data_IF_514923997055
#
_entry.id   IF_514923997055
#
_cell.length_a   1.000
_cell.length_b   1.000
_cell.length_c   1.000
_cell.angle_alpha   90.00
_cell.angle_beta   90.00
_cell.angle_gamma   90.00
#
_symmetry.space_group_name_H-M   'P 1'
#
loop_
_entity.id
_entity.type
_entity.pdbx_description
1 polymer ?
#
# COMPACT_ATOMS: atom_id res chain seq x y z
N UNK A 1 -6.76 19.28 4.90
CA UNK A 1 -7.64 18.68 3.99
C UNK A 1 -8.40 17.95 5.22
N UNK A 2 -9.77 18.02 4.68
CA UNK A 2 -11.08 17.61 5.63
C UNK A 2 -11.25 16.05 5.07
N UNK A 3 -10.40 14.99 5.93
CA UNK A 3 -10.36 13.54 5.76
C UNK A 3 -11.89 13.06 5.88
N UNK A 4 -12.65 12.56 5.55
CA UNK A 4 -13.86 12.11 5.26
C UNK A 4 -13.94 10.53 5.14
N UNK A 5 -13.79 9.69 6.75
CA UNK A 5 -13.53 8.62 6.60
C UNK A 5 -14.93 7.90 6.72
N UNK A 6 -15.88 8.76 6.85
CA UNK A 6 -17.32 8.03 6.49
C UNK A 6 -17.23 7.61 4.93
N UNK A 7 -17.29 8.34 4.04
CA UNK A 7 -17.00 8.25 2.86
C UNK A 7 -16.43 7.26 2.38
N UNK A 8 -15.03 6.94 2.66
CA UNK A 8 -14.45 5.92 3.15
C UNK A 8 -14.45 4.82 3.03
N UNK A 9 -15.71 4.81 4.20
CA UNK A 9 -16.08 3.68 4.39
C UNK A 9 -17.46 2.72 3.60
N UNK A 10 -18.20 4.07 3.05
CA UNK A 10 -18.97 3.33 2.18
C UNK A 10 -18.60 2.89 0.21
N UNK A 11 -17.46 3.36 0.50
CA UNK A 11 -16.64 2.77 -1.20
C UNK A 11 -15.95 1.84 -1.09
N UNK A 12 -15.79 1.05 -2.12
CA UNK A 12 -15.67 -0.35 -2.33
C UNK A 12 -14.29 0.15 -3.18
N UNK A 13 -13.23 -0.41 -3.43
CA UNK A 13 -12.07 -0.23 -4.56
C UNK A 13 -12.14 -1.56 -5.39
N UNK A 14 -12.52 -1.35 -7.11
CA UNK A 14 -12.46 -2.18 -8.33
C UNK A 14 -11.33 -3.38 -7.78
N UNK A 15 -11.18 -4.29 -7.99
CA UNK A 15 -10.57 -5.48 -7.75
C UNK A 15 -10.00 -5.25 -8.70
N UNK A 16 -9.96 -4.65 -10.14
CA UNK A 16 -9.20 -4.77 -11.84
C UNK A 16 -8.72 -3.72 -11.47
N UNK A 17 -8.87 -2.78 -11.15
CA UNK A 17 -8.08 -1.15 -10.79
C UNK A 17 -8.54 -0.60 -9.42
N UNK A 18 -7.19 -0.04 -8.65
CA UNK A 18 -7.18 0.45 -7.20
C UNK A 18 -7.71 1.99 -7.56
N UNK A 19 -7.80 2.35 -8.43
CA UNK A 19 -7.65 3.95 -8.53
C UNK A 19 -9.54 3.70 -8.57
N UNK A 20 -10.75 3.04 -8.96
CA UNK A 20 -11.49 2.95 -9.02
C UNK A 20 -12.23 2.70 -7.82
N UNK A 21 -12.87 3.72 -6.69
CA UNK A 21 -13.63 3.65 -5.52
C UNK A 21 -15.09 4.38 -6.12
N UNK A 22 -15.78 2.91 -6.06
CA UNK A 22 -17.30 2.98 -6.03
C UNK A 22 -18.11 2.15 -5.02
N UNK A 23 -19.45 2.66 -5.17
CA UNK A 23 -20.57 2.81 -3.90
C UNK A 23 -20.30 0.99 -3.39
N UNK A 24 -20.16 0.75 -2.39
CA UNK A 24 -20.21 -0.58 -2.08
C UNK A 24 -21.44 -1.31 -2.75
N UNK A 25 -22.28 -0.52 -2.77
CA UNK A 25 -23.85 -1.20 -3.37
C UNK A 25 -23.49 -1.31 -4.86
N UNK A 26 -23.26 -0.92 -5.24
CA UNK A 26 -23.18 -0.30 -7.34
C UNK A 26 -21.94 -1.61 -7.69
N UNK A 27 -21.06 -1.90 -6.47
CA UNK A 27 -19.64 -2.94 -6.96
C UNK A 27 -20.00 -4.26 -7.93
N UNK A 28 -21.01 -4.44 -7.80
CA UNK A 28 -21.42 -6.12 -8.53
C UNK A 28 -21.80 -5.57 -9.75
N UNK A 29 -22.19 -3.66 -10.36
CA UNK A 29 -22.53 -3.51 -11.61
C UNK A 29 -21.25 -3.49 -12.03
N UNK A 30 -20.87 -2.56 -11.29
CA UNK A 30 -19.12 -1.87 -12.13
C UNK A 30 -18.49 -3.09 -12.41
N UNK A 31 -18.02 -4.03 -11.36
CA UNK A 31 -18.04 -5.02 -11.67
C UNK A 31 -17.98 -5.78 -13.20
N UNK A 32 -19.56 -6.00 -13.39
CA UNK A 32 -19.95 -6.53 -14.91
C UNK A 32 -19.33 -5.59 -16.12
N UNK A 33 -19.13 -4.29 -15.44
CA UNK A 33 -19.03 -2.91 -16.94
C UNK A 33 -17.90 -2.64 -16.73
N UNK A 34 -17.00 -2.99 -16.15
CA UNK A 34 -15.04 -2.45 -15.53
C UNK A 34 -14.32 -2.30 -17.13
N UNK A 35 -14.15 -1.06 -17.87
CA UNK A 35 -13.38 -0.94 -18.92
C UNK A 35 -12.44 -2.10 -18.64
N UNK A 36 -10.80 -1.72 -17.31
CA UNK A 36 -9.97 -2.40 -16.64
C UNK A 36 -10.05 -4.12 -16.65
N UNK A 37 -11.34 -4.75 -16.53
CA UNK A 37 -11.26 -5.70 -16.20
C UNK A 37 -10.92 -6.58 -17.97
N UNK A 38 -11.00 -5.84 -18.87
CA UNK A 38 -10.62 -6.67 -20.01
C UNK A 38 -8.73 -7.23 -19.99
N UNK A 39 -8.39 -6.35 -19.57
CA UNK A 39 -6.82 -5.82 -19.17
C UNK A 39 -6.37 -7.20 -18.22
N UNK A 40 -7.15 -7.45 -17.74
CA UNK A 40 -6.37 -8.56 -16.73
C UNK A 40 -6.75 -10.00 -17.27
N UNK A 41 -8.08 -10.27 -17.76
CA UNK A 41 -8.14 -11.69 -18.76
C UNK A 41 -7.58 -12.14 -19.64
N UNK A 42 -6.88 -10.89 -20.19
CA UNK A 42 -5.76 -11.44 -21.28
C UNK A 42 -4.78 -11.99 -20.75
N UNK A 43 -3.72 -11.62 -19.43
CA UNK A 43 -2.91 -12.49 -18.52
C UNK A 43 -3.60 -13.71 -18.11
N UNK A 44 -4.59 -13.93 -18.24
CA UNK A 44 -5.10 -15.30 -17.15
C UNK A 44 -5.23 -15.99 -18.39
N UNK A 45 -5.71 -16.06 -20.03
CA UNK A 45 -6.18 -16.62 -20.87
C UNK A 45 -4.72 -17.04 -21.35
N UNK A 46 -3.70 -16.03 -21.20
CA UNK A 46 -2.29 -16.64 -21.24
C UNK A 46 -1.68 -17.48 -20.83
N UNK A 47 -1.98 -17.47 -19.05
CA UNK A 47 -1.14 -17.96 -18.09
C UNK A 47 -2.41 -19.97 -18.50
N UNK A 48 -3.37 -20.13 -19.08
CA UNK A 48 -4.11 -20.75 -19.08
C UNK A 48 -3.52 -21.65 -19.67
N UNK A 49 -2.76 -21.43 -21.40
CA UNK A 49 -2.44 -22.39 -22.10
C UNK A 49 -0.85 -22.54 -21.77
N UNK A 50 -0.65 -22.15 -20.29
CA UNK A 50 0.11 -22.26 -20.20
C UNK A 50 0.66 -22.52 -18.49
N UNK A 51 -0.51 -23.41 -18.08
CA UNK A 51 -0.71 -23.77 -17.11
C UNK A 51 -1.28 -25.20 -16.83
N UNK A 52 -1.15 -25.80 -17.82
CA UNK A 52 -1.40 -27.68 -18.29
C UNK A 52 0.02 -28.42 -17.91
N UNK A 53 0.05 -28.57 -16.23
CA UNK A 53 1.18 -29.23 -15.88
C UNK A 53 2.82 -28.35 -15.91
N UNK A 54 3.19 -27.76 -15.19
CA UNK A 54 4.05 -28.27 -14.10
C UNK A 54 3.67 -27.93 -12.61
N UNK A 55 3.03 -29.58 -11.90
CA UNK A 55 3.48 -29.17 -10.57
C UNK A 55 4.84 -29.11 -9.93
N UNK A 56 5.35 -27.89 -10.47
CA UNK A 56 6.53 -27.50 -9.45
C UNK A 56 6.31 -27.30 -7.73
N UNK A 57 6.28 -28.69 -7.13
CA UNK A 57 6.97 -28.52 -5.63
C UNK A 57 8.28 -28.02 -5.67
N UNK A 58 8.60 -26.93 -6.10
CA UNK A 58 9.67 -25.87 -5.67
C UNK A 58 9.13 -24.81 -4.85
N UNK A 59 9.25 -25.62 -3.43
CA UNK A 59 9.44 -24.78 -2.26
C UNK A 59 10.08 -23.40 -2.34
N UNK A 60 9.29 -21.98 -2.31
CA UNK A 60 9.83 -21.13 -2.67
C UNK A 60 10.78 -21.02 -1.83
N UNK A 61 12.39 -21.23 -2.36
CA UNK A 61 13.27 -21.09 -1.17
C UNK A 61 13.80 -19.80 -1.04
N UNK A 62 12.38 -18.87 -1.25
CA UNK A 62 12.62 -17.36 -0.83
C UNK A 62 12.85 -17.40 0.44
N UNK A 63 13.49 -17.39 0.80
CA UNK A 63 14.13 -16.44 2.46
C UNK A 63 14.52 -15.42 2.06
N UNK A 64 13.68 -14.29 2.63
CA UNK A 64 13.74 -12.92 3.36
C UNK A 64 15.46 -12.92 3.44
N UNK A 65 16.45 -12.13 2.91
CA UNK A 65 17.97 -11.85 3.52
C UNK A 65 17.26 -11.32 4.91
N UNK A 66 18.40 -11.83 5.79
CA UNK A 66 18.28 -10.73 6.69
C UNK A 66 18.49 -9.06 6.64
N UNK A 67 17.06 -8.70 7.09
CA UNK A 67 17.14 -7.54 7.22
C UNK A 67 17.71 -6.77 8.37
N UNK A 68 18.64 -6.12 8.45
CA UNK A 68 19.69 -5.62 9.51
C UNK A 68 18.84 -3.86 9.73
N UNK A 69 18.41 -3.66 8.71
CA UNK A 69 17.67 -2.08 8.64
C UNK A 69 15.95 -2.25 9.23
N UNK A 70 15.93 -2.20 10.44
CA UNK A 70 14.98 -1.91 11.51
C UNK A 70 14.76 -0.84 12.08
N UNK A 71 14.04 -0.70 11.12
CA UNK A 71 13.28 1.05 10.78
C UNK A 71 12.45 1.51 12.27
N UNK A 72 12.23 0.36 13.61
CA UNK A 72 11.70 0.82 14.49
C UNK A 72 12.67 1.09 15.80
N UNK A 73 14.30 0.84 15.35
CA UNK A 73 15.34 1.32 16.31
C UNK A 73 15.41 3.00 16.16
N UNK A 74 14.96 3.74 14.92
CA UNK A 74 15.27 5.04 14.85
C UNK A 74 14.28 5.67 16.46
N UNK A 75 13.26 4.97 16.84
CA UNK A 75 12.38 5.49 17.70
C UNK A 75 12.72 5.33 18.66
N UNK A 76 13.78 4.49 19.23
CA UNK A 76 14.42 4.22 20.75
C UNK A 76 15.64 4.86 20.67
N UNK A 77 16.07 4.76 19.92
CA UNK A 77 17.39 6.00 19.47
C UNK A 77 16.83 7.91 20.25
N UNK A 78 15.71 7.83 19.25
CA UNK A 78 14.97 8.89 19.46
C UNK A 78 14.53 9.60 21.18
N UNK A 79 14.48 8.31 21.87
CA UNK A 79 13.88 8.33 23.27
C UNK A 79 14.71 8.87 24.15
N UNK A 80 16.24 8.79 23.62
CA UNK A 80 17.23 9.83 24.58
C UNK A 80 18.07 10.87 24.48
N UNK A 81 17.27 11.05 22.76
CA UNK A 81 17.80 12.82 22.53
C UNK A 81 16.50 13.33 22.37
N UNK A 82 16.67 14.66 24.03
CA UNK A 82 15.24 15.45 23.82
C UNK A 82 15.37 16.22 22.13
N UNK A 83 14.08 16.04 22.02
CA UNK A 83 13.81 16.46 20.61
C UNK A 83 13.75 18.02 21.07
N UNK A 84 15.16 19.26 20.94
CA UNK A 84 14.77 20.74 20.76
C UNK A 84 14.32 20.95 19.56
N UNK A 85 12.31 21.45 19.81
CA UNK A 85 12.25 22.69 18.78
C UNK A 85 12.75 23.70 18.70
N UNK A 86 13.17 24.15 17.64
CA UNK A 86 13.99 25.42 17.33
C UNK A 86 13.74 26.40 18.45
N UNK A 87 15.20 26.48 19.56
CA UNK A 87 15.55 27.24 20.32
C UNK A 87 15.79 29.05 19.15
N UNK A 88 15.11 29.71 19.48
CA UNK A 88 15.36 31.22 18.56
C UNK A 88 16.46 31.67 19.55
N UNK A 89 17.40 31.82 18.99
CA UNK A 89 18.47 32.21 19.78
C UNK A 89 18.34 33.65 20.09
N UNK A 90 17.85 34.51 21.17
CA UNK A 90 17.26 35.90 21.13
C UNK A 90 19.21 35.96 21.73
N UNK A 91 19.36 36.55 20.69
CA UNK A 91 21.11 37.41 20.76
C UNK A 91 21.36 38.44 21.90
N UNK A 92 21.50 38.59 23.16
CA UNK A 92 22.20 39.27 24.25
C UNK A 92 22.49 39.86 23.53
N UNK A 93 22.19 41.32 22.90
CA UNK A 93 22.80 42.68 22.87
C UNK A 93 23.10 43.63 24.37
N UNK A 94 24.08 43.46 24.31
CA UNK A 94 24.82 44.57 25.41
C UNK A 94 24.32 45.99 25.65
N UNK A 95 23.93 46.80 26.12
CA UNK A 95 24.36 48.09 26.41
C UNK A 95 23.23 48.71 27.84
#
# INVERSE_FOLDING_TARGET
MKNHPDIAKQLATCPFNARHQVPRAEISHHISSCDDKSCIEQDIVSQSNNCHREKMNTVSMWQPSPCDEDWDKDLQEQSNSAFVWGTFNSGINNR
#
